data_IF_225767872878
#
_entry.id   IF_225767872878
#
_cell.length_a   1.000
_cell.length_b   1.000
_cell.length_c   1.000
_cell.angle_alpha   90.00
_cell.angle_beta   90.00
_cell.angle_gamma   90.00
#
_symmetry.space_group_name_H-M   'P 1'
#
loop_
_entity.id
_entity.type
_entity.pdbx_description
1 polymer ?
#
# COMPACT_ATOMS: atom_id res chain seq x y z
N UNK A 1 20.73 5.83 31.02
CA UNK A 1 19.37 6.26 31.41
C UNK A 1 18.92 7.03 30.08
N UNK A 2 18.06 6.48 29.34
CA UNK A 2 17.59 7.03 27.98
C UNK A 2 16.65 8.14 28.30
N UNK A 3 16.79 9.59 28.89
CA UNK A 3 16.27 10.28 28.70
C UNK A 3 15.27 10.29 27.90
N UNK A 4 13.79 10.34 27.65
CA UNK A 4 12.41 10.78 26.70
C UNK A 4 12.44 11.85 26.73
N UNK A 5 12.39 12.82 25.33
CA UNK A 5 12.36 14.10 25.05
C UNK A 5 11.14 14.18 24.76
N UNK A 6 10.66 15.73 25.21
CA UNK A 6 9.05 15.69 24.23
C UNK A 6 8.96 16.96 23.29
N UNK A 7 8.22 15.34 22.21
CA UNK A 7 8.35 15.69 20.83
C UNK A 7 8.10 17.23 19.88
N UNK A 8 7.74 17.94 20.83
CA UNK A 8 7.22 19.67 20.77
C UNK A 8 8.36 20.30 21.21
N UNK A 9 8.79 20.96 22.60
CA UNK A 9 9.69 21.60 23.19
C UNK A 9 11.28 20.85 23.58
N UNK A 10 11.30 19.72 23.05
CA UNK A 10 12.84 18.96 23.32
C UNK A 10 13.41 18.82 25.05
N UNK A 11 12.03 19.39 25.93
CA UNK A 11 12.63 19.46 27.15
C UNK A 11 12.48 17.74 27.58
N UNK A 12 13.37 17.45 28.67
CA UNK A 12 13.53 15.89 29.14
C UNK A 12 12.22 15.62 30.39
N UNK A 13 11.69 14.83 30.01
CA UNK A 13 10.74 14.31 30.72
C UNK A 13 11.13 13.24 31.71
N UNK A 14 10.16 13.45 32.96
CA UNK A 14 10.38 12.44 33.78
C UNK A 14 9.18 11.70 33.77
N UNK A 15 9.35 10.62 34.41
CA UNK A 15 8.72 9.38 34.70
C UNK A 15 7.29 9.99 35.22
N UNK A 16 6.24 9.67 35.36
CA UNK A 16 5.38 9.55 34.19
C UNK A 16 5.21 9.73 33.09
N UNK A 17 5.98 9.16 31.54
CA UNK A 17 5.93 10.00 30.09
C UNK A 17 4.10 10.03 29.61
N UNK A 18 3.71 11.33 29.07
CA UNK A 18 3.07 11.53 28.12
C UNK A 18 2.77 11.28 26.99
N UNK A 19 2.04 10.71 26.31
CA UNK A 19 2.10 10.00 24.90
C UNK A 19 0.17 10.98 24.42
N UNK A 20 1.28 11.93 23.33
CA UNK A 20 0.36 12.62 22.13
C UNK A 20 0.54 11.87 20.58
N UNK A 21 -0.74 11.14 20.11
CA UNK A 21 -0.16 10.73 19.12
C UNK A 21 0.74 10.11 18.77
N UNK A 22 1.20 8.90 19.54
CA UNK A 22 2.06 8.29 19.57
C UNK A 22 3.52 8.68 19.94
N UNK A 23 3.82 10.46 20.24
CA UNK A 23 4.95 10.59 20.45
C UNK A 23 5.13 11.23 22.12
N UNK A 24 5.91 11.10 22.74
CA UNK A 24 6.33 11.59 24.13
C UNK A 24 6.51 12.88 24.26
N UNK A 25 5.26 13.39 25.45
CA UNK A 25 4.74 14.93 25.10
C UNK A 25 4.54 15.34 26.91
N UNK A 26 5.04 16.80 27.23
CA UNK A 26 4.93 17.34 28.84
C UNK A 26 4.18 17.25 29.02
N UNK A 27 2.47 17.72 28.49
CA UNK A 27 1.61 17.86 28.96
C UNK A 27 1.21 19.12 28.19
N UNK A 28 1.44 20.27 27.86
CA UNK A 28 1.49 21.09 27.79
C UNK A 28 0.39 21.61 26.32
N UNK A 29 -0.01 22.67 25.73
CA UNK A 29 -0.87 22.64 24.77
C UNK A 29 -0.43 22.88 23.80
N UNK A 30 0.53 24.20 23.83
CA UNK A 30 1.81 24.61 22.82
C UNK A 30 2.09 23.46 22.30
N UNK A 31 2.90 22.79 22.94
CA UNK A 31 3.37 21.51 22.24
C UNK A 31 2.87 20.33 21.84
N UNK A 32 1.31 20.41 21.74
CA UNK A 32 0.19 19.70 20.90
C UNK A 32 -0.09 20.63 19.39
N UNK A 33 -0.14 21.78 20.14
CA UNK A 33 0.07 22.52 18.53
C UNK A 33 1.00 22.16 17.89
N UNK A 34 2.40 22.61 18.16
CA UNK A 34 3.63 22.13 17.65
C UNK A 34 3.86 20.92 16.93
N UNK A 35 3.21 19.68 17.65
CA UNK A 35 3.19 18.30 17.15
C UNK A 35 2.35 17.68 15.79
N UNK A 36 1.29 18.38 15.95
CA UNK A 36 0.16 18.70 14.92
C UNK A 36 0.48 19.49 13.83
N UNK A 37 1.20 20.59 13.91
CA UNK A 37 1.60 21.75 13.12
C UNK A 37 2.92 20.87 11.99
N UNK A 38 3.58 20.22 12.80
CA UNK A 38 4.89 19.23 12.31
C UNK A 38 3.98 17.97 11.24
N UNK A 39 3.25 17.38 11.72
CA UNK A 39 2.45 16.27 10.94
C UNK A 39 1.62 16.90 10.20
N UNK A 40 1.32 17.80 9.61
CA UNK A 40 0.16 18.63 8.91
C UNK A 40 1.33 18.99 7.51
N UNK A 41 2.32 19.64 8.07
CA UNK A 41 3.23 20.18 7.37
C UNK A 41 3.81 18.84 6.33
N UNK A 42 4.30 17.77 7.46
CA UNK A 42 4.72 16.41 6.52
C UNK A 42 3.82 15.55 5.86
N UNK A 43 2.45 15.53 6.20
CA UNK A 43 1.52 15.10 5.33
C UNK A 43 1.42 16.58 3.84
N UNK A 44 1.49 17.35 4.12
CA UNK A 44 1.30 18.03 2.64
C UNK A 44 2.64 17.88 2.13
N UNK A 45 3.79 17.84 2.15
CA UNK A 45 5.06 17.15 1.74
C UNK A 45 5.14 16.22 0.98
N UNK A 46 4.43 15.37 1.55
CA UNK A 46 4.39 13.52 1.29
C UNK A 46 2.96 13.90 -0.11
N UNK A 47 2.30 14.58 -0.04
CA UNK A 47 1.05 15.00 -0.79
C UNK A 47 1.45 15.57 -1.81
N UNK A 48 2.42 16.35 -2.06
CA UNK A 48 3.02 17.58 -2.78
C UNK A 48 3.78 16.51 -3.84
N UNK A 49 5.05 15.62 -2.85
CA UNK A 49 5.55 14.76 -3.68
C UNK A 49 5.28 13.73 -4.34
N UNK A 50 3.60 13.36 -3.69
CA UNK A 50 2.68 12.42 -4.52
C UNK A 50 1.87 12.71 -5.88
N UNK A 51 1.97 13.98 -5.86
CA UNK A 51 1.27 15.08 -7.00
C UNK A 51 2.48 15.21 -7.95
N UNK A 52 3.70 15.48 -7.85
CA UNK A 52 4.83 15.25 -8.42
C UNK A 52 5.43 14.39 -8.99
N UNK A 53 5.40 13.19 -8.37
CA UNK A 53 5.96 11.91 -9.23
C UNK A 53 4.77 11.17 -9.68
N UNK A 54 3.65 12.09 -9.96
CA UNK A 54 2.62 11.34 -10.94
C UNK A 54 1.64 10.38 -10.65
N UNK A 55 0.99 10.12 -11.63
CA UNK A 55 0.52 8.56 -11.46
C UNK A 55 1.57 6.82 -11.41
N UNK A 56 3.18 7.05 -11.24
CA UNK A 56 3.86 6.24 -11.45
C UNK A 56 3.67 5.51 -10.34
N UNK A 57 3.24 5.45 -8.85
CA UNK A 57 3.14 4.94 -7.80
C UNK A 57 1.92 4.72 -7.16
N UNK A 58 1.01 5.02 -8.07
CA UNK A 58 -0.26 4.73 -6.83
C UNK A 58 -0.12 2.84 -6.96
N UNK A 59 -0.03 2.33 -6.29
CA UNK A 59 -0.84 1.27 -5.51
C UNK A 59 -1.79 1.09 -5.61
N UNK A 60 -2.68 -0.11 -6.21
CA UNK A 60 -3.86 -0.37 -6.10
C UNK A 60 -4.98 -0.49 -5.21
N UNK A 61 -5.44 0.83 -5.46
CA UNK A 61 -6.72 1.10 -4.15
C UNK A 61 -7.24 -0.18 -3.62
N UNK A 62 -7.07 0.53 -2.18
CA UNK A 62 -7.49 -0.99 -1.07
C UNK A 62 -8.87 -1.51 -0.92
N UNK A 63 -9.69 -0.97 -1.99
CA UNK A 63 -11.13 -1.84 -2.36
C UNK A 63 -11.20 -2.08 -3.24
N UNK A 64 -10.07 -2.13 -4.19
CA UNK A 64 -10.15 -2.87 -5.30
C UNK A 64 -9.11 -3.85 -5.20
N UNK A 65 -8.15 -3.82 -4.56
CA UNK A 65 -7.45 -4.74 -3.94
C UNK A 65 -8.28 -5.95 -3.20
N UNK A 66 -9.03 -5.78 -2.32
CA UNK A 66 -9.61 -6.55 -1.54
C UNK A 66 -10.81 -7.19 -2.65
N UNK A 67 -11.45 -6.56 -3.31
CA UNK A 67 -12.27 -7.48 -4.55
C UNK A 67 -11.50 -8.27 -5.15
N UNK A 68 -9.79 -7.69 -5.46
CA UNK A 68 -9.43 -8.99 -6.36
C UNK A 68 -8.90 -10.04 -5.91
N UNK A 69 -8.91 -9.58 -4.01
CA UNK A 69 -8.12 -10.78 -3.62
C UNK A 69 -9.32 -12.28 -3.57
N UNK A 70 -10.84 -11.10 -2.62
CA UNK A 70 -11.65 -11.97 -3.03
C UNK A 70 -11.99 -12.75 -4.16
N UNK A 71 -11.67 -12.01 -5.49
CA UNK A 71 -12.40 -12.66 -6.87
C UNK A 71 -11.33 -13.90 -7.28
N UNK A 72 -9.78 -13.73 -6.54
CA UNK A 72 -8.64 -15.04 -6.69
C UNK A 72 -8.94 -15.77 -5.57
N UNK A 73 -10.01 -15.76 -4.49
CA UNK A 73 -9.48 -16.49 -3.35
C UNK A 73 -8.21 -16.62 -2.47
N UNK A 74 -7.69 -15.47 -2.14
CA UNK A 74 -6.56 -15.29 -1.51
C UNK A 74 -5.60 -15.95 -2.01
N UNK A 75 -5.68 -16.71 -3.48
CA UNK A 75 -4.34 -17.53 -3.85
C UNK A 75 -3.50 -17.16 -5.45
N UNK A 76 -2.70 -17.24 -5.32
CA UNK A 76 -1.70 -16.59 -6.57
C UNK A 76 -2.24 -17.42 -7.47
N UNK A 77 -2.13 -16.91 -8.77
CA UNK A 77 -2.43 -17.73 -10.29
C UNK A 77 -1.96 -18.68 -10.16
N UNK A 78 -0.64 -18.70 -10.47
CA UNK A 78 0.16 -19.26 -11.11
C UNK A 78 0.51 -21.04 -10.31
N UNK A 79 1.03 -20.27 -8.89
CA UNK A 79 0.93 -21.84 -8.18
C UNK A 79 -0.07 -22.32 -7.30
N UNK A 80 -1.16 -21.19 -6.93
CA UNK A 80 -2.21 -21.82 -5.92
C UNK A 80 -1.67 -21.55 -4.65
N UNK A 81 -0.46 -21.23 -3.72
CA UNK A 81 -0.11 -20.66 -3.15
C UNK A 81 -1.00 -19.61 -2.26
N UNK A 82 -1.19 -19.51 -1.04
CA UNK A 82 -1.94 -18.50 0.06
C UNK A 82 -1.19 -17.79 1.07
N UNK A 83 0.25 -17.86 0.57
CA UNK A 83 1.12 -17.68 1.60
C UNK A 83 1.95 -15.76 0.40
N UNK A 84 2.02 -14.85 1.53
CA UNK A 84 2.06 -13.84 0.54
C UNK A 84 2.14 -13.14 -0.75
N UNK A 85 0.52 -13.12 -0.83
CA UNK A 85 0.37 -12.77 -1.59
C UNK A 85 -0.50 -11.52 -2.07
N UNK A 86 -0.32 -10.88 -2.78
CA UNK A 86 0.30 -9.38 -3.34
C UNK A 86 -1.14 -9.30 -4.47
N UNK A 87 -1.12 -8.30 -4.63
CA UNK A 87 -1.63 -7.73 -6.26
C UNK A 87 -1.12 -7.46 -6.94
N UNK A 88 -1.30 -7.72 -8.35
CA UNK A 88 0.40 -7.62 -9.28
C UNK A 88 -0.77 -6.77 -10.26
N UNK A 89 -0.28 -5.88 -11.37
CA UNK A 89 -0.33 -5.13 -12.42
C UNK A 89 0.19 -5.74 -13.34
N UNK A 90 -1.11 -6.60 -14.44
CA UNK A 90 -0.32 -7.09 -16.06
C UNK A 90 0.15 -6.49 -16.35
N UNK A 91 -0.18 -5.30 -16.96
CA UNK A 91 0.32 -4.24 -17.73
C UNK A 91 0.75 -3.32 -16.85
N UNK A 92 2.19 -2.83 -15.81
CA UNK A 92 2.33 -1.61 -15.14
C UNK A 92 1.58 -0.26 -15.10
N UNK A 93 1.74 0.23 -14.15
CA UNK A 93 0.47 1.46 -13.84
C UNK A 93 1.74 2.69 -14.85
N UNK A 94 3.04 2.37 -14.83
CA UNK A 94 4.06 3.00 -15.71
C UNK A 94 4.00 3.46 -17.42
N UNK A 95 3.16 1.90 -17.54
CA UNK A 95 3.03 1.85 -19.14
C UNK A 95 1.56 1.96 -19.40
N UNK A 96 0.59 3.05 -18.35
CA UNK A 96 -0.21 3.03 -18.32
C UNK A 96 -1.58 1.70 -18.21
N UNK A 97 -1.18 1.47 -17.53
CA UNK A 97 -1.65 0.20 -17.05
C UNK A 97 -3.11 0.48 -15.77
N UNK A 98 -4.37 -0.07 -16.22
CA UNK A 98 -5.59 0.97 -15.47
C UNK A 98 -5.94 -0.36 -13.80
N UNK A 99 -6.35 0.49 -12.99
CA UNK A 99 -6.45 -0.05 -11.85
C UNK A 99 -7.97 -0.92 -11.93
N UNK A 100 -8.16 -2.00 -13.23
CA UNK A 100 -9.18 -2.67 -13.63
C UNK A 100 -9.45 -4.25 -13.13
N UNK A 101 -10.41 -4.75 -13.36
CA UNK A 101 -10.39 -6.61 -13.04
C UNK A 101 -9.33 -7.10 -14.16
N UNK A 102 -9.49 -6.97 -15.16
CA UNK A 102 -8.40 -7.99 -16.28
C UNK A 102 -7.30 -6.67 -15.72
N UNK A 103 -6.91 -6.15 -15.56
CA UNK A 103 -5.56 -5.93 -15.73
C UNK A 103 -4.80 -5.64 -13.89
N UNK A 104 -5.58 -6.83 -13.23
CA UNK A 104 -5.21 -7.11 -11.97
C UNK A 104 -5.49 -8.66 -11.41
N UNK A 105 -4.32 -9.22 -10.82
CA UNK A 105 -4.37 -10.31 -10.65
C UNK A 105 -3.19 -10.86 -9.21
N UNK A 106 -3.69 -11.78 -8.52
CA UNK A 106 -3.15 -11.98 -7.44
C UNK A 106 -2.08 -13.30 -7.91
N UNK A 107 -0.34 -12.61 -7.62
CA UNK A 107 0.56 -13.39 -7.31
C UNK A 107 1.44 -13.92 -5.71
N UNK A 108 1.95 -14.98 -5.35
CA UNK A 108 3.10 -14.48 -4.38
C UNK A 108 4.12 -14.09 -4.50
N UNK A 109 4.52 -14.02 -3.56
CA UNK A 109 5.91 -13.13 -3.58
C UNK A 109 6.98 -13.54 -4.60
N UNK A 110 7.17 -15.19 -4.35
CA UNK A 110 7.83 -15.90 -5.82
C UNK A 110 7.67 -15.56 -6.81
N UNK A 111 6.58 -15.76 -7.43
CA UNK A 111 5.94 -15.54 -8.51
C UNK A 111 5.65 -13.94 -8.98
N UNK A 112 5.59 -13.23 -7.85
CA UNK A 112 5.61 -12.07 -8.40
C UNK A 112 6.71 -11.82 -8.92
N UNK A 113 8.33 -11.77 -8.42
CA UNK A 113 9.16 -11.62 -8.83
C UNK A 113 9.71 -11.88 -9.51
N UNK A 114 9.46 -13.43 -10.35
CA UNK A 114 9.72 -14.40 -11.62
C UNK A 114 9.28 -13.40 -12.39
N UNK A 115 7.74 -13.26 -12.33
CA UNK A 115 7.15 -12.01 -13.37
C UNK A 115 7.50 -11.20 -13.93
N UNK A 116 7.71 -10.22 -12.89
CA UNK A 116 8.94 -9.14 -12.62
C UNK A 116 9.70 -8.92 -13.68
N UNK A 117 10.87 -9.88 -13.96
CA UNK A 117 12.12 -10.32 -14.58
C UNK A 117 11.60 -10.50 -15.74
N UNK A 118 10.85 -11.29 -16.28
CA UNK A 118 10.46 -12.00 -17.75
C UNK A 118 8.75 -11.82 -17.89
N UNK A 119 8.52 -9.88 -17.93
CA UNK A 119 6.81 -9.16 -17.70
C UNK A 119 6.28 -10.27 -19.16
N UNK A 120 7.57 -9.81 -20.23
CA UNK A 120 6.76 -9.85 -21.41
C UNK A 120 6.20 -11.42 -21.71
N UNK A 121 6.70 -12.33 -20.88
CA UNK A 121 6.39 -13.93 -21.57
C UNK A 121 5.46 -14.62 -20.47
N UNK A 122 5.06 -13.62 -19.19
CA UNK A 122 3.54 -14.12 -18.27
C UNK A 122 2.30 -12.57 -18.98
N UNK A 123 2.71 -11.88 -19.45
CA UNK A 123 1.46 -10.87 -19.55
C UNK A 123 0.31 -11.78 -20.25
N UNK A 124 0.51 -12.16 -21.51
CA UNK A 124 -1.03 -12.96 -22.05
C UNK A 124 -1.11 -13.84 -21.02
N UNK A 125 -1.03 -15.17 -20.48
CA UNK A 125 -1.05 -16.09 -19.82
C UNK A 125 -1.76 -15.18 -18.70
N UNK A 126 -1.28 -14.52 -17.88
CA UNK A 126 -2.39 -13.40 -16.94
C UNK A 126 -3.10 -12.93 -17.37
N UNK A 127 -2.66 -12.50 -18.04
CA UNK A 127 -4.42 -11.34 -18.76
C UNK A 127 -5.71 -12.66 -19.02
N UNK A 128 -5.30 -13.49 -19.78
CA UNK A 128 -6.12 -14.90 -20.17
C UNK A 128 -7.13 -15.14 -18.95
N UNK A 129 -5.49 -15.77 -17.67
CA UNK A 129 -6.25 -16.13 -16.46
C UNK A 129 -7.15 -15.00 -15.85
N UNK A 130 -6.82 -13.20 -15.86
CA UNK A 130 -7.94 -13.06 -15.02
C UNK A 130 -8.98 -12.39 -15.81
N UNK A 131 -9.12 -12.92 -17.21
CA UNK A 131 -10.32 -12.39 -17.90
C UNK A 131 -11.66 -13.68 -17.49
N UNK A 132 -10.59 -14.85 -17.25
CA UNK A 132 -11.63 -15.96 -17.03
C UNK A 132 -12.00 -15.72 -15.49
N UNK A 133 -11.06 -15.54 -14.94
CA UNK A 133 -11.52 -15.08 -13.43
C UNK A 133 -12.71 -14.39 -12.96
N UNK A 134 -12.87 -13.24 -14.16
CA UNK A 134 -13.38 -12.15 -14.20
C UNK A 134 -14.81 -12.64 -15.07
N UNK A 135 -15.10 -13.14 -15.49
CA UNK A 135 -16.00 -13.45 -16.13
C UNK A 135 -16.49 -14.81 -15.70
N UNK A 136 -16.12 -15.60 -15.06
CA UNK A 136 -16.47 -16.37 -13.89
C UNK A 136 -17.28 -15.65 -12.63
N UNK A 137 -16.72 -14.65 -11.82
CA UNK A 137 -17.00 -13.65 -11.16
C UNK A 137 -18.76 -13.42 -11.60
N UNK A 138 -19.03 -12.57 -12.38
CA UNK A 138 -19.90 -11.87 -13.42
C UNK A 138 -21.35 -12.61 -13.50
N UNK A 139 -20.72 -14.25 -13.66
CA UNK A 139 -21.83 -15.55 -13.90
C UNK A 139 -22.21 -15.90 -12.72
N UNK A 140 -21.50 -15.54 -11.08
CA UNK A 140 -22.15 -15.64 -10.30
C UNK A 140 -22.74 -14.54 -9.31
N UNK A 141 -22.99 -13.47 -9.84
CA UNK A 141 -23.97 -12.65 -9.66
C UNK A 141 -25.14 -12.46 -10.19
#
# INVERSE_FOLDING_TARGET
MNSKMCAGCKKDLASPVQYYRSRTFCGSEECKIVIDERRSSSNRKKKEKRKQLGSIYRGVNSNTRRKIVARDGGKCALCDSDVDVQVHHIVPSSEGGRDNFANLICLCDKDHTKVHRNLNKYSDKLSEMANRRENARRKRK
#
